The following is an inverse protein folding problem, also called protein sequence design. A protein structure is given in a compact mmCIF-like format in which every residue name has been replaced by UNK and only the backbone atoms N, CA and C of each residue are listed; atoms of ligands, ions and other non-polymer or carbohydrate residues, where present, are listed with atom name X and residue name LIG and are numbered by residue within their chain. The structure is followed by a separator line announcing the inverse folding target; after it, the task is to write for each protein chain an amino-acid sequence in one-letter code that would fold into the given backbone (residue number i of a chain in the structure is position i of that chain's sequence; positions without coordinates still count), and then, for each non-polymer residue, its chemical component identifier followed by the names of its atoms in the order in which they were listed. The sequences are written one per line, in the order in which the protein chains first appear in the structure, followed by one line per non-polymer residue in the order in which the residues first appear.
data_IF_727990970507
#
_entry.id   IF_727990970507
#
_cell.length_a   1.000
_cell.length_b   1.000
_cell.length_c   1.000
_cell.angle_alpha   90.00
_cell.angle_beta   90.00
_cell.angle_gamma   90.00
#
_symmetry.space_group_name_H-M   'P 1'
#
loop_
_entity.id
_entity.type
_entity.pdbx_description
1 polymer ?
#
# COMPACT_ATOMS: atom_id res chain seq x y z
N UNK A 1 34.85 -33.84 -22.28
CA UNK A 1 34.70 -32.88 -23.34
C UNK A 1 34.92 -31.27 -23.25
N UNK A 2 35.97 -30.80 -22.46
CA UNK A 2 36.27 -29.38 -22.54
C UNK A 2 37.32 -29.05 -23.21
N UNK A 3 37.57 -28.82 -24.49
CA UNK A 3 38.63 -28.68 -25.05
C UNK A 3 38.69 -26.97 -26.33
N UNK A 4 37.07 -26.84 -26.63
CA UNK A 4 36.86 -25.83 -27.51
C UNK A 4 36.82 -24.63 -27.24
N UNK A 5 37.35 -23.94 -25.71
CA UNK A 5 36.90 -22.43 -25.41
C UNK A 5 37.99 -21.90 -25.33
N UNK A 6 39.43 -22.38 -25.77
CA UNK A 6 40.48 -21.16 -25.33
C UNK A 6 40.86 -20.86 -26.65
N UNK A 7 40.72 -21.38 -28.12
CA UNK A 7 41.91 -20.90 -29.35
C UNK A 7 41.14 -19.38 -29.69
N UNK A 8 40.31 -19.01 -29.46
CA UNK A 8 39.92 -17.48 -29.92
C UNK A 8 40.30 -16.73 -28.97
N UNK A 9 41.43 -16.95 -27.68
CA UNK A 9 41.86 -15.72 -27.11
C UNK A 9 43.00 -15.50 -27.59
N UNK A 10 44.05 -16.43 -27.61
CA UNK A 10 45.22 -16.31 -28.52
C UNK A 10 45.77 -15.42 -29.46
N UNK A 11 44.14 -15.48 -30.63
CA UNK A 11 44.76 -14.72 -31.64
C UNK A 11 44.76 -13.36 -31.45
N UNK A 12 44.38 -12.91 -30.39
CA UNK A 12 44.42 -11.17 -30.17
C UNK A 12 45.97 -10.48 -29.66
N UNK A 13 46.40 -11.64 -29.37
CA UNK A 13 48.02 -11.11 -28.60
C UNK A 13 49.32 -11.64 -29.89
N UNK A 14 48.70 -12.34 -31.48
CA UNK A 14 49.65 -11.91 -32.22
C UNK A 14 49.70 -11.25 -33.49
N UNK A 15 48.28 -10.13 -33.21
CA UNK A 15 48.22 -9.08 -34.28
C UNK A 15 49.02 -8.14 -34.06
N UNK A 16 49.31 -7.44 -35.14
CA UNK A 16 50.08 -6.81 -35.90
C UNK A 16 50.00 -4.77 -34.97
N UNK A 17 51.58 -4.09 -34.21
CA UNK A 17 51.31 -3.23 -33.23
C UNK A 17 50.34 -2.22 -34.37
N UNK A 18 49.60 -1.95 -35.26
CA UNK A 18 49.14 -1.18 -35.93
C UNK A 18 47.25 -1.60 -35.36
N UNK A 19 46.86 -2.92 -35.45
CA UNK A 19 45.77 -3.64 -35.64
C UNK A 19 45.62 -3.09 -33.91
N UNK A 20 46.42 -3.62 -33.21
CA UNK A 20 46.14 -3.65 -31.65
C UNK A 20 45.28 -2.42 -31.60
N UNK A 21 46.24 -1.38 -31.59
CA UNK A 21 45.77 0.11 -31.15
C UNK A 21 44.78 0.67 -31.99
N UNK A 22 44.50 -0.17 -32.89
CA UNK A 22 42.90 0.05 -33.66
C UNK A 22 41.71 -0.61 -32.41
N UNK A 23 42.27 -2.02 -32.11
CA UNK A 23 41.44 -3.08 -31.35
C UNK A 23 41.12 -2.03 -30.06
N UNK A 24 41.92 -1.69 -29.46
CA UNK A 24 42.18 -1.27 -28.06
C UNK A 24 41.23 0.93 -28.03
N UNK A 25 41.58 1.04 -29.22
CA UNK A 25 40.66 2.39 -29.80
C UNK A 25 38.88 2.28 -29.42
N UNK A 26 39.13 0.87 -30.67
CA UNK A 26 37.14 0.58 -30.62
C UNK A 26 36.96 -0.21 -29.11
N UNK A 27 37.60 -0.71 -28.44
CA UNK A 27 36.99 -0.94 -26.92
C UNK A 27 36.99 -0.11 -26.31
N UNK A 28 37.91 1.13 -26.40
CA UNK A 28 37.77 2.51 -25.57
C UNK A 28 36.34 3.11 -25.37
N UNK A 29 36.06 3.44 -27.27
CA UNK A 29 34.60 3.91 -27.66
C UNK A 29 33.79 2.96 -26.76
N UNK A 30 33.50 1.67 -27.22
CA UNK A 30 32.73 0.78 -26.54
C UNK A 30 32.36 0.93 -25.24
N UNK A 31 33.27 0.93 -24.32
CA UNK A 31 33.40 1.83 -23.00
C UNK A 31 32.67 2.95 -22.93
N UNK A 32 33.10 3.90 -23.49
CA UNK A 32 32.54 4.95 -22.88
C UNK A 32 31.28 5.36 -23.29
N UNK A 33 30.51 4.59 -24.03
CA UNK A 33 28.76 4.43 -24.87
C UNK A 33 28.43 3.46 -23.90
N UNK A 34 29.02 2.61 -23.29
CA UNK A 34 28.57 1.69 -21.71
C UNK A 34 28.41 2.50 -20.52
N UNK A 35 29.52 3.38 -20.07
CA UNK A 35 29.66 3.99 -19.18
C UNK A 35 28.63 5.36 -19.18
N UNK A 36 28.26 6.08 -20.66
CA UNK A 36 27.18 6.82 -20.82
C UNK A 36 25.81 5.87 -20.92
N UNK A 37 25.71 4.80 -21.34
CA UNK A 37 24.42 4.34 -20.79
C UNK A 37 23.95 4.06 -19.33
N UNK A 38 25.21 3.29 -18.85
CA UNK A 38 24.76 3.27 -16.92
C UNK A 38 24.75 4.86 -16.46
N UNK A 39 25.17 5.78 -16.99
CA UNK A 39 24.81 7.56 -16.36
C UNK A 39 23.37 7.49 -16.99
N UNK A 40 22.85 7.20 -17.89
CA UNK A 40 21.85 7.39 -18.76
C UNK A 40 20.65 6.80 -17.83
N UNK A 41 21.03 5.68 -16.84
CA UNK A 41 20.34 4.58 -16.25
C UNK A 41 20.07 5.02 -15.26
N UNK A 42 21.23 5.44 -14.37
CA UNK A 42 21.41 6.05 -13.35
C UNK A 42 20.79 7.30 -13.27
N UNK A 43 21.04 8.49 -13.44
CA UNK A 43 20.19 9.72 -13.84
C UNK A 43 18.62 9.37 -14.15
N UNK A 44 17.93 8.17 -15.07
CA UNK A 44 16.70 7.88 -14.84
C UNK A 44 15.96 7.21 -13.59
N UNK A 45 16.94 5.96 -13.33
CA UNK A 45 16.48 5.85 -11.75
C UNK A 45 16.84 6.73 -10.46
N UNK A 46 16.76 7.31 -10.89
CA UNK A 46 16.78 8.77 -9.88
C UNK A 46 15.96 9.30 -10.02
N UNK A 47 15.31 9.97 -10.80
CA UNK A 47 14.02 10.45 -11.59
C UNK A 47 12.98 9.84 -10.80
N UNK A 48 12.75 8.66 -10.60
CA UNK A 48 11.32 8.12 -10.03
C UNK A 48 11.77 8.34 -8.45
N UNK A 49 12.82 9.08 -8.26
CA UNK A 49 13.29 9.81 -6.68
C UNK A 49 13.35 10.96 -6.46
N UNK A 50 12.45 11.90 -7.16
CA UNK A 50 12.51 13.40 -6.33
C UNK A 50 11.56 14.24 -7.60
N UNK A 51 9.92 13.41 -7.54
CA UNK A 51 9.06 14.43 -8.04
C UNK A 51 7.97 14.04 -6.80
N UNK A 52 7.61 14.43 -5.60
CA UNK A 52 6.61 14.21 -4.89
C UNK A 52 7.03 14.86 -3.73
N UNK A 53 7.85 15.85 -3.54
CA UNK A 53 8.06 17.05 -2.13
C UNK A 53 8.05 18.69 -2.51
N UNK A 54 6.69 19.14 -2.64
CA UNK A 54 6.43 20.41 -2.34
C UNK A 54 7.15 21.77 -3.15
N UNK A 55 5.59 22.00 -4.17
CA UNK A 55 5.53 23.23 -3.99
C UNK A 55 3.68 23.08 -4.56
N UNK A 56 2.83 23.00 -3.54
CA UNK A 56 2.34 25.02 -2.92
C UNK A 56 2.62 26.33 -3.54
N UNK A 57 1.59 26.10 -4.62
CA UNK A 57 1.01 27.41 -4.85
C UNK A 57 -0.53 27.61 -5.15
N UNK A 58 -0.80 28.45 -4.08
CA UNK A 58 -2.58 29.04 -4.50
C UNK A 58 -3.33 28.62 -5.65
N UNK A 59 -4.66 28.47 -5.57
CA UNK A 59 -5.45 28.47 -6.43
C UNK A 59 -6.56 30.00 -5.79
N UNK A 60 -6.08 31.05 -5.77
CA UNK A 60 -6.89 31.99 -5.49
C UNK A 60 -8.43 32.19 -5.72
N UNK A 61 -8.85 32.65 -4.75
CA UNK A 61 -10.40 32.84 -4.59
C UNK A 61 -11.11 33.39 -6.02
N UNK A 62 -12.03 33.00 -6.74
CA UNK A 62 -12.75 33.80 -7.64
C UNK A 62 -14.34 33.53 -6.83
N UNK A 63 -14.96 34.37 -6.58
CA UNK A 63 -15.94 34.55 -6.54
C UNK A 63 -17.03 34.44 -7.79
N UNK A 64 -17.90 33.14 -7.59
CA UNK A 64 -19.31 33.87 -7.91
C UNK A 64 -20.41 33.95 -6.60
N UNK A 65 -21.10 34.77 -6.29
CA UNK A 65 -22.21 35.29 -6.41
C UNK A 65 -23.31 34.80 -6.22
N UNK A 66 -24.24 35.24 -5.16
CA UNK A 66 -25.52 35.05 -4.28
C UNK A 66 -26.31 34.63 -5.68
N UNK A 67 -27.24 33.76 -5.57
CA UNK A 67 -29.07 33.66 -5.45
C UNK A 67 -29.35 32.99 -4.26
N UNK A 68 -30.16 33.42 -3.95
CA UNK A 68 -31.00 33.23 -2.57
C UNK A 68 -32.23 32.84 -2.38
N UNK A 69 -32.95 32.77 -1.52
CA UNK A 69 -34.12 32.08 -1.27
C UNK A 69 -34.98 30.79 -1.17
N UNK A 70 -35.49 29.83 -0.76
CA UNK A 70 -36.14 30.36 0.44
C UNK A 70 -37.12 29.16 1.31
N UNK A 71 -36.50 28.94 2.63
CA UNK A 71 -37.72 28.27 3.52
C UNK A 71 -37.53 26.60 3.81
N UNK A 72 -37.21 26.15 5.01
CA UNK A 72 -37.91 26.56 5.83
C UNK A 72 -37.23 26.35 7.63
N UNK A 73 -37.42 27.28 8.32
CA UNK A 73 -36.91 27.82 10.48
C UNK A 73 -36.47 26.48 10.81
N UNK A 74 -35.78 26.52 11.74
CA UNK A 74 -35.52 26.28 12.98
C UNK A 74 -35.51 25.03 14.19
N UNK A 75 -34.94 24.55 14.39
CA UNK A 75 -34.53 25.43 15.98
C UNK A 75 -32.69 24.82 16.48
N UNK A 76 -32.37 25.99 16.84
CA UNK A 76 -30.82 26.19 16.79
C UNK A 76 -30.25 24.53 18.34
N UNK A 77 -29.39 24.90 19.07
CA UNK A 77 -27.94 25.21 18.77
C UNK A 77 -26.47 24.00 19.00
N UNK A 78 -25.58 24.21 18.65
CA UNK A 78 -24.48 23.79 19.39
C UNK A 78 -24.01 22.14 19.01
N UNK A 79 -23.79 21.88 17.08
CA UNK A 79 -22.42 21.12 16.85
C UNK A 79 -21.35 21.69 16.50
N UNK A 80 -20.43 22.09 16.85
CA UNK A 80 -18.92 22.35 16.40
C UNK A 80 -18.16 21.02 15.86
N UNK A 81 -18.03 21.06 14.41
CA UNK A 81 -17.46 19.86 14.09
C UNK A 81 -15.95 19.74 14.25
N UNK A 82 -15.56 19.38 15.64
CA UNK A 82 -14.78 19.29 16.20
C UNK A 82 -13.66 18.79 14.97
N UNK A 83 -12.66 19.33 13.96
CA UNK A 83 -11.54 18.64 13.29
C UNK A 83 -10.48 18.20 14.39
N UNK A 84 -10.64 16.79 14.65
CA UNK A 84 -9.45 16.43 15.27
C UNK A 84 -8.19 16.11 14.77
N UNK A 85 -7.22 16.79 15.19
CA UNK A 85 -5.89 16.74 14.76
C UNK A 85 -5.28 15.97 15.83
N UNK A 86 -4.58 15.47 15.03
CA UNK A 86 -3.85 14.14 15.64
C UNK A 86 -2.98 14.52 17.07
N UNK A 87 -3.89 13.52 18.29
CA UNK A 87 -3.39 13.75 19.51
C UNK A 87 -1.88 13.09 20.34
N UNK A 88 -1.08 14.24 19.84
CA UNK A 88 -0.10 13.67 20.77
C UNK A 88 0.14 14.29 22.29
N UNK A 89 -0.05 13.00 23.43
CA UNK A 89 0.10 13.62 24.63
C UNK A 89 1.05 13.90 24.79
N UNK A 90 1.61 15.23 25.28
CA UNK A 90 2.68 15.63 26.42
C UNK A 90 2.99 15.20 27.74
N UNK A 91 3.57 14.18 27.34
CA UNK A 91 4.29 13.53 29.23
C UNK A 91 5.24 14.55 29.58
N UNK A 92 4.85 15.69 30.71
CA UNK A 92 5.67 16.67 31.20
C UNK A 92 6.65 15.08 32.00
N UNK A 93 8.75 15.35 31.76
CA UNK A 93 9.13 15.01 32.62
C UNK A 93 10.16 16.05 32.53
N UNK A 94 10.63 16.07 33.95
CA UNK A 94 10.91 17.41 34.14
C UNK A 94 12.51 17.71 33.81
N UNK A 95 12.53 18.87 33.94
CA UNK A 95 13.54 20.00 32.85
C UNK A 95 14.78 19.40 33.54
N UNK A 96 15.44 19.16 32.72
CA UNK A 96 17.28 19.35 32.57
C UNK A 96 17.25 19.51 31.07
N UNK A 97 18.24 20.45 30.45
CA UNK A 97 18.86 20.70 28.75
C UNK A 97 19.40 19.38 28.50
N UNK A 98 18.77 18.81 27.79
CA UNK A 98 19.19 18.00 26.80
C UNK A 98 17.83 16.89 26.15
N UNK A 99 16.77 17.95 25.63
CA UNK A 99 15.14 17.00 25.93
C UNK A 99 15.39 16.36 23.84
N UNK A 100 15.61 15.17 24.47
CA UNK A 100 15.26 14.48 22.76
C UNK A 100 13.88 14.11 23.27
N UNK A 101 12.92 14.44 22.36
CA UNK A 101 11.78 14.51 22.24
C UNK A 101 11.52 12.84 22.08
N UNK A 102 11.63 12.21 23.32
CA UNK A 102 10.89 10.59 23.24
C UNK A 102 9.39 10.21 22.23
N UNK A 103 10.02 10.05 21.28
CA UNK A 103 8.42 10.48 20.39
C UNK A 103 7.98 8.41 20.99
N UNK A 104 6.90 8.48 21.38
CA UNK A 104 6.62 6.81 21.61
C UNK A 104 5.74 6.84 20.28
N UNK A 105 6.15 5.26 19.88
CA UNK A 105 5.65 5.05 18.49
C UNK A 105 4.10 3.76 18.87
N UNK A 106 3.38 4.41 18.60
CA UNK A 106 2.12 2.58 19.16
C UNK A 106 2.18 2.10 17.93
N UNK A 107 2.25 1.09 18.17
CA UNK A 107 1.44 -0.58 17.26
C UNK A 107 0.34 -0.86 17.58
N UNK A 108 -0.31 -0.63 16.03
CA UNK A 108 -1.80 -1.10 16.26
C UNK A 108 -1.99 -2.84 15.70
N UNK A 109 -2.38 -3.10 16.49
CA UNK A 109 -3.17 -4.35 15.60
C UNK A 109 -3.91 -4.13 14.47
N UNK A 110 -4.33 -5.15 13.95
CA UNK A 110 -6.02 -5.32 12.67
C UNK A 110 -6.90 -4.91 13.78
N UNK A 111 -7.44 -5.39 14.83
CA UNK A 111 -8.57 -5.32 15.33
C UNK A 111 -8.61 -4.42 15.94
N UNK A 112 -7.39 -3.51 16.37
CA UNK A 112 -7.44 -2.10 16.87
C UNK A 112 -7.77 -1.11 16.02
N UNK A 113 -7.23 -1.02 14.45
CA UNK A 113 -7.54 -0.58 13.92
C UNK A 113 -8.99 -0.97 13.47
N UNK A 114 -9.51 -1.87 13.06
CA UNK A 114 -10.85 -2.06 12.84
C UNK A 114 -11.62 -1.54 14.04
N UNK A 115 -11.61 -1.19 15.02
CA UNK A 115 -12.18 -0.72 16.13
C UNK A 115 -11.79 0.56 15.73
N UNK A 116 -11.20 1.10 15.79
CA UNK A 116 -10.81 2.56 15.92
C UNK A 116 -11.25 3.40 14.21
N UNK A 117 -10.90 2.36 13.47
CA UNK A 117 -11.57 3.10 12.02
C UNK A 117 -13.08 3.91 11.86
N UNK A 118 -13.01 4.57 11.28
CA UNK A 118 -14.36 5.27 10.94
C UNK A 118 -15.67 4.69 10.62
N UNK A 119 -16.48 4.80 10.61
CA UNK A 119 -17.85 3.47 10.90
C UNK A 119 -18.38 3.13 9.19
N UNK A 120 -17.97 4.25 7.79
CA UNK A 120 -18.03 3.97 6.73
C UNK A 120 -16.57 2.36 6.36
N UNK A 121 -15.38 2.63 6.83
CA UNK A 121 -14.59 2.07 6.91
C UNK A 121 -14.71 0.60 7.03
N UNK A 122 -15.07 0.75 8.58
CA UNK A 122 -16.15 -0.92 9.24
C UNK A 122 -16.91 -1.29 7.98
N UNK A 123 -17.87 -1.18 7.76
CA UNK A 123 -19.09 -0.87 7.14
C UNK A 123 -18.17 -2.09 6.01
N UNK A 124 -17.68 -0.70 4.83
CA UNK A 124 -16.99 -1.62 3.95
C UNK A 124 -16.20 -2.98 4.19
N UNK A 125 -15.06 -3.01 5.52
CA UNK A 125 -14.89 -4.57 5.44
C UNK A 125 -16.12 -5.24 6.10
N UNK A 126 -16.98 -5.02 6.59
CA UNK A 126 -18.18 -6.26 6.78
C UNK A 126 -18.43 -6.44 5.44
N UNK A 127 -19.02 -5.29 4.63
CA UNK A 127 -19.62 -5.89 3.29
C UNK A 127 -18.65 -6.85 2.25
N UNK A 128 -17.12 -6.74 2.61
CA UNK A 128 -16.10 -7.00 1.75
C UNK A 128 -15.83 -8.67 2.57
N UNK A 129 -15.49 -8.66 3.81
CA UNK A 129 -15.58 -10.33 4.50
C UNK A 129 -16.35 -11.10 3.96
N UNK A 130 -18.05 -10.65 4.33
CA UNK A 130 -19.39 -11.26 4.01
C UNK A 130 -19.13 -11.63 2.28
N UNK A 131 -18.81 -10.54 2.08
CA UNK A 131 -18.63 -11.47 0.56
C UNK A 131 -17.65 -12.35 -0.09
N UNK A 132 -16.39 -12.35 0.52
CA UNK A 132 -14.98 -12.79 0.29
C UNK A 132 -15.86 -14.66 1.39
N UNK A 133 -15.98 -14.93 2.03
CA UNK A 133 -16.58 -16.07 3.10
C UNK A 133 -18.08 -16.35 2.04
N UNK A 134 -18.78 -15.75 1.66
CA UNK A 134 -19.48 -16.29 0.59
C UNK A 134 -19.17 -17.27 -0.46
N UNK A 135 -17.84 -17.51 -0.26
CA UNK A 135 -17.29 -18.20 -1.46
C UNK A 135 -17.03 -19.79 0.03
N UNK A 136 -17.06 -21.23 -0.98
CA UNK A 136 -17.44 -22.08 -0.25
C UNK A 136 -15.56 -22.52 0.08
N UNK A 137 -15.44 -23.04 1.01
CA UNK A 137 -13.57 -23.76 1.44
C UNK A 137 -12.54 -22.31 1.93
N UNK A 138 -13.12 -21.06 1.54
CA UNK A 138 -12.48 -20.16 2.08
C UNK A 138 -12.03 -19.74 3.57
N UNK A 139 -10.84 -20.08 3.68
CA UNK A 139 -10.45 -19.95 5.30
C UNK A 139 -10.22 -18.10 5.61
N UNK A 140 -10.44 -18.17 7.04
CA UNK A 140 -9.78 -16.43 7.38
C UNK A 140 -8.81 -16.81 8.27
N UNK A 141 -7.47 -16.20 8.43
CA UNK A 141 -6.62 -15.97 9.36
C UNK A 141 -6.55 -15.07 9.87
N UNK A 142 -6.26 -14.29 10.75
CA UNK A 142 -5.95 -12.82 11.77
C UNK A 142 -4.93 -12.83 12.20
N UNK A 143 -4.00 -11.96 11.28
CA UNK A 143 -2.38 -11.76 11.41
C UNK A 143 -2.36 -10.44 12.26
N UNK A 144 -1.40 -10.26 13.04
CA UNK A 144 -1.10 -8.66 14.34
C UNK A 144 -1.59 -7.38 12.97
N UNK A 145 -1.23 -6.97 11.68
CA UNK A 145 -1.14 -6.75 11.09
C UNK A 145 -2.59 -6.23 9.99
N UNK A 146 -3.08 -7.37 9.72
CA UNK A 146 -4.02 -7.56 8.55
C UNK A 146 -4.78 -9.18 8.34
N UNK A 147 -5.84 -8.88 7.78
CA UNK A 147 -6.42 -10.11 7.93
C UNK A 147 -6.20 -11.01 6.30
N UNK A 148 -6.41 -12.57 6.68
CA UNK A 148 -5.81 -13.12 5.57
C UNK A 148 -6.66 -13.87 5.23
N UNK A 149 -7.02 -14.23 3.93
CA UNK A 149 -8.32 -15.42 3.06
C UNK A 149 -7.55 -16.42 2.29
N UNK A 150 -7.65 -17.46 2.49
CA UNK A 150 -6.83 -18.19 1.82
C UNK A 150 -8.05 -19.20 1.61
N UNK A 151 -7.48 -19.86 0.18
CA UNK A 151 -8.48 -20.89 -0.50
C UNK A 151 -7.93 -22.00 -0.91
N UNK A 152 -7.81 -23.50 0.23
CA UNK A 152 -7.15 -24.57 -0.22
C UNK A 152 -5.37 -24.13 -0.02
N UNK A 153 -5.63 -23.87 1.17
CA UNK A 153 -4.11 -23.20 1.95
C UNK A 153 -3.37 -21.86 0.63
N UNK A 154 -4.32 -21.72 -0.26
CA UNK A 154 -3.19 -20.60 -1.17
C UNK A 154 -3.60 -19.19 -0.78
N UNK A 155 -3.17 -18.04 -0.67
CA UNK A 155 -3.57 -16.49 -0.20
C UNK A 155 -4.21 -16.10 -1.09
N UNK A 156 -5.84 -15.90 -1.00
CA UNK A 156 -6.42 -15.24 -2.21
C UNK A 156 -6.17 -13.85 -2.16
N UNK A 157 -6.28 -13.14 -0.74
CA UNK A 157 -5.87 -12.00 -0.43
C UNK A 157 -5.81 -11.56 0.93
N UNK A 158 -5.42 -10.37 1.49
CA UNK A 158 -5.24 -9.99 2.69
C UNK A 158 -5.48 -8.21 2.59
N UNK A 159 -6.54 -8.31 4.11
CA UNK A 159 -6.69 -6.84 4.17
C UNK A 159 -5.74 -6.06 5.25
N UNK A 160 -5.96 -4.62 5.01
CA UNK A 160 -5.15 -4.03 5.89
C UNK A 160 -5.79 -2.59 6.23
N UNK A 161 -6.33 -2.51 6.95
CA UNK A 161 -6.91 -1.34 7.63
C UNK A 161 -6.16 0.05 7.89
N UNK A 162 -6.40 0.95 7.44
CA UNK A 162 -5.59 2.76 7.27
C UNK A 162 -6.30 4.09 7.45
N UNK A 163 -7.55 3.72 8.75
CA UNK A 163 -8.47 5.40 9.28
C UNK A 163 -9.62 4.87 7.81
N UNK A 164 -9.60 5.76 7.31
CA UNK A 164 -10.93 5.30 6.12
C UNK A 164 -10.60 4.74 5.06
N UNK A 165 -9.23 4.75 4.71
CA UNK A 165 -8.65 3.41 3.70
C UNK A 165 -8.36 2.07 4.10
N UNK A 166 -9.12 0.99 2.84
CA UNK A 166 -8.10 -0.21 3.51
C UNK A 166 -7.68 -0.38 2.13
N UNK A 167 -6.58 -1.23 2.61
CA UNK A 167 -5.90 -1.90 1.46
C UNK A 167 -6.07 -3.06 1.33
N UNK A 168 -6.41 -3.58 0.07
CA UNK A 168 -6.71 -4.75 0.08
C UNK A 168 -5.43 -5.67 -1.21
N UNK A 169 -5.17 -6.37 -0.66
CA UNK A 169 -3.82 -6.90 -1.46
C UNK A 169 -3.81 -8.73 -2.13
N UNK A 170 -4.06 -8.46 -3.06
CA UNK A 170 -4.56 -9.61 -3.61
C UNK A 170 -3.25 -10.79 -4.41
N UNK A 171 -4.03 -11.62 -4.07
CA UNK A 171 -2.80 -12.62 -5.16
C UNK A 171 -3.07 -12.52 -6.95
N UNK A 172 -3.03 -11.90 -7.66
CA UNK A 172 -3.53 -11.72 -8.93
C UNK A 172 -1.94 -10.74 -9.42
N UNK A 173 -1.58 -11.18 -10.70
CA UNK A 173 -0.99 -10.52 -11.51
C UNK A 173 -0.95 -8.96 -11.72
N UNK A 174 -0.51 -7.94 -11.45
CA UNK A 174 -0.61 -6.83 -11.58
C UNK A 174 -0.45 -5.90 -12.37
N UNK A 175 -0.17 -6.80 -13.53
CA UNK A 175 -0.07 -6.52 -14.92
C UNK A 175 -1.40 -7.02 -16.05
N UNK A 176 -1.83 -7.86 -15.64
CA UNK A 176 -3.45 -8.15 -16.34
C UNK A 176 -3.87 -6.70 -15.62
N UNK A 177 -3.58 -5.76 -15.13
CA UNK A 177 -4.85 -4.39 -14.98
C UNK A 177 -4.15 -3.22 -15.65
N UNK A 178 -2.98 -3.35 -16.23
CA UNK A 178 -2.69 -2.04 -16.86
C UNK A 178 -3.76 -2.00 -17.90
N UNK A 179 -4.27 -0.66 -18.09
CA UNK A 179 -5.30 0.04 -18.84
C UNK A 179 -6.61 -0.49 -18.58
N UNK A 180 -6.85 -1.17 -17.64
CA UNK A 180 -8.18 -1.53 -17.39
C UNK A 180 -8.85 -0.20 -15.76
N UNK A 181 -9.99 -0.34 -15.57
CA UNK A 181 -10.39 0.88 -14.84
C UNK A 181 -10.26 0.63 -13.13
N UNK A 182 -9.27 -0.58 -13.06
CA UNK A 182 -8.96 -0.30 -11.62
C UNK A 182 -7.88 0.18 -11.60
N UNK A 183 -7.67 0.88 -10.38
CA UNK A 183 -6.66 1.63 -9.78
C UNK A 183 -5.63 0.64 -8.95
N UNK A 184 -4.58 -0.11 -9.76
CA UNK A 184 -3.93 -1.10 -8.82
C UNK A 184 -2.57 -0.34 -9.19
N UNK A 185 -2.01 -0.63 -7.99
CA UNK A 185 -0.92 -0.66 -7.66
C UNK A 185 0.16 -2.39 -7.36
N UNK A 186 1.21 -2.35 -8.11
CA UNK A 186 2.74 -3.42 -7.93
C UNK A 186 3.28 -3.17 -6.81
N UNK A 187 3.03 -4.51 -5.75
CA UNK A 187 4.13 -3.95 -4.37
C UNK A 187 4.57 -5.05 -3.79
N UNK A 188 4.81 -6.43 -5.32
CA UNK A 188 5.48 -7.47 -5.14
C UNK A 188 7.00 -6.77 -4.78
N UNK A 189 7.77 -5.93 -4.87
CA UNK A 189 8.69 -5.26 -4.68
C UNK A 189 9.14 -5.40 -3.08
N UNK A 190 8.08 -5.48 -2.13
CA UNK A 190 8.14 -5.62 -0.44
C UNK A 190 7.75 -7.35 -0.57
N UNK A 191 8.82 -8.08 0.42
CA UNK A 191 8.44 -9.75 0.56
C UNK A 191 7.42 -10.03 1.30
N UNK A 192 7.34 -9.43 2.41
CA UNK A 192 5.51 -9.05 2.89
C UNK A 192 4.30 -9.79 1.97
N UNK A 193 4.23 -8.93 0.67
CA UNK A 193 3.28 -8.97 -0.30
C UNK A 193 3.58 -9.94 -1.71
N UNK A 194 5.00 -10.53 -1.39
CA UNK A 194 5.42 -11.55 -2.67
C UNK A 194 3.92 -12.33 -2.72
N UNK A 195 3.33 -13.11 -2.34
CA UNK A 195 2.26 -14.09 -2.44
C UNK A 195 0.85 -13.06 -2.64
N UNK A 196 1.03 -11.97 -2.86
CA UNK A 196 -0.36 -11.07 -2.77
C UNK A 196 -0.14 -9.70 -3.22
N UNK A 197 0.68 -9.61 -4.49
CA UNK A 197 1.45 -8.15 -5.08
C UNK A 197 0.38 -7.32 -5.82
N UNK A 198 -0.40 -7.52 -5.79
CA UNK A 198 -2.01 -6.65 -6.57
C UNK A 198 -2.87 -5.68 -5.27
N UNK A 199 -2.15 -4.44 -5.33
CA UNK A 199 -2.73 -3.67 -4.19
C UNK A 199 -3.78 -2.32 -4.71
N UNK A 200 -5.08 -2.65 -4.23
CA UNK A 200 -6.15 -1.71 -4.52
C UNK A 200 -6.36 -1.02 -3.31
N UNK A 201 -6.48 0.09 -2.94
CA UNK A 201 -7.03 0.90 -1.91
C UNK A 201 -8.47 1.08 -2.29
N UNK A 202 -9.17 0.74 -1.24
CA UNK A 202 -10.63 0.84 -0.80
C UNK A 202 -10.98 2.22 -0.02
N UNK A 203 -11.46 3.05 -0.82
CA UNK A 203 -11.88 4.36 0.18
C UNK A 203 -13.24 5.12 -0.03
N UNK A 204 -14.30 4.01 -1.14
CA UNK A 204 -15.39 4.66 -1.88
C UNK A 204 -16.35 3.56 -2.06
N UNK A 205 -17.95 3.36 -2.12
CA UNK A 205 -18.51 2.41 -2.79
C UNK A 205 -17.92 1.81 -3.62
N UNK A 206 -17.17 2.37 -5.23
CA UNK A 206 -16.73 2.25 -6.46
C UNK A 206 -15.53 1.59 -5.92
N UNK A 207 -15.04 1.70 -5.08
CA UNK A 207 -13.79 0.83 -4.57
C UNK A 207 -13.69 -0.36 -4.04
N UNK A 208 -15.38 -0.49 -3.27
CA UNK A 208 -15.46 -1.24 -2.53
C UNK A 208 -16.55 -2.78 -3.61
N UNK A 209 -16.92 -2.16 -4.51
CA UNK A 209 -17.60 -2.94 -5.95
C UNK A 209 -16.09 -3.12 -6.60
N UNK A 210 -15.01 -2.82 -7.17
CA UNK A 210 -13.94 -3.16 -7.37
C UNK A 210 -13.63 -4.38 -7.05
N UNK A 211 -13.06 -3.98 -5.21
CA UNK A 211 -12.86 -4.78 -4.64
C UNK A 211 -13.60 -6.35 -4.63
N UNK A 212 -14.71 -6.61 -4.51
CA UNK A 212 -15.50 -7.83 -5.05
C UNK A 212 -15.07 -8.00 -6.58
N UNK A 213 -15.26 -6.82 -7.31
CA UNK A 213 -15.35 -7.75 -8.71
C UNK A 213 -13.74 -8.47 -8.69
N UNK A 214 -12.55 -7.87 -8.17
CA UNK A 214 -11.02 -8.99 -8.05
C UNK A 214 -11.57 -9.91 -7.49
N UNK A 215 -12.15 -10.11 -6.76
CA UNK A 215 -12.54 -11.59 -5.84
C UNK A 215 -13.16 -12.65 -6.88
N UNK A 216 -14.29 -11.84 -7.39
CA UNK A 216 -14.53 -12.91 -8.59
C UNK A 216 -13.70 -13.31 -9.53
N UNK A 217 -13.01 -12.57 -9.56
CA UNK A 217 -11.88 -12.49 -11.22
C UNK A 217 -11.04 -14.02 -10.26
N UNK A 218 -10.29 -13.71 -9.24
CA UNK A 218 -9.34 -15.33 -8.38
C UNK A 218 -10.94 -16.25 -8.04
N UNK A 219 -11.65 -15.79 -8.17
CA UNK A 219 -12.60 -17.12 -7.54
C UNK A 219 -13.30 -17.57 -9.15
N UNK A 220 -13.18 -17.28 -9.90
CA UNK A 220 -14.30 -17.26 -11.03
C UNK A 220 -14.81 -18.72 -11.16
N UNK A 221 -13.97 -20.05 -10.73
CA UNK A 221 -14.12 -21.30 -10.89
C UNK A 221 -15.25 -21.67 -9.81
N UNK A 222 -15.47 -21.12 -8.71
CA UNK A 222 -15.30 -21.63 -7.39
C UNK A 222 -17.33 -20.87 -7.06
N UNK A 223 -18.30 -21.98 -6.61
CA UNK A 223 -19.33 -21.50 -6.29
C UNK A 223 -19.28 -21.27 -5.61
N UNK A 224 -20.73 -19.87 -5.31
CA UNK A 224 -20.54 -18.92 -3.83
C UNK A 224 -21.83 -20.67 -3.43
N UNK A 225 -21.88 -20.13 -2.02
CA UNK A 225 -22.57 -21.16 -0.66
C UNK A 225 -24.28 -20.42 -1.03
N UNK A 226 -25.15 -21.62 -0.96
CA UNK A 226 -26.21 -21.42 -1.34
C UNK A 226 -27.17 -20.85 -0.39
N UNK A 227 -26.35 -20.84 0.81
CA UNK A 227 -26.84 -19.94 2.15
C UNK A 227 -25.78 -18.92 1.94
N UNK A 228 -25.99 -17.56 2.15
CA UNK A 228 -25.04 -16.48 2.45
C UNK A 228 -25.46 -16.23 3.88
N UNK A 229 -24.99 -16.73 5.00
CA UNK A 229 -24.92 -15.99 6.18
C UNK A 229 -24.56 -14.46 6.16
N UNK A 230 -24.93 -13.49 6.45
CA UNK A 230 -24.80 -12.25 6.46
C UNK A 230 -24.36 -11.93 8.08
N UNK A 231 -23.03 -12.15 8.25
CA UNK A 231 -22.61 -11.73 9.71
C UNK A 231 -22.26 -10.55 9.83
N UNK A 232 -23.05 -9.81 10.74
CA UNK A 232 -22.61 -8.67 11.38
C UNK A 232 -20.47 -8.82 11.88
N UNK A 233 -19.39 -8.36 11.26
CA UNK A 233 -18.36 -8.55 11.94
C UNK A 233 -17.53 -6.94 12.25
N UNK A 234 -18.75 -5.84 12.50
CA UNK A 234 -18.36 -4.25 13.11
C UNK A 234 -18.09 -4.88 14.41
N UNK A 235 -16.84 -4.39 15.14
CA UNK A 235 -16.90 -4.58 16.33
C UNK A 235 -17.36 -2.92 17.36
N UNK A 236 -17.52 -3.71 18.52
CA UNK A 236 -18.06 -2.62 19.27
C UNK A 236 -17.08 -1.42 19.36
N UNK A 237 -16.98 -0.60 20.32
CA UNK A 237 -16.17 0.60 20.12
C UNK A 237 -15.46 0.87 21.54
N UNK A 238 -13.81 0.64 21.38
CA UNK A 238 -13.05 0.67 22.60
C UNK A 238 -12.35 2.03 22.69
N UNK A 239 -12.12 2.04 23.47
CA UNK A 239 -11.02 3.61 23.86
C UNK A 239 -9.77 2.89 23.69
N UNK A 240 -8.51 4.19 23.01
CA UNK A 240 -7.68 3.41 22.93
C UNK A 240 -6.97 2.98 24.06
N UNK A 241 -6.91 3.54 25.46
CA UNK A 241 -6.82 2.88 26.84
C UNK A 241 -7.06 1.57 27.36
N UNK A 242 -8.36 1.19 26.63
CA UNK A 242 -9.03 0.09 26.75
C UNK A 242 -7.82 -1.36 25.94
N UNK A 243 -7.51 -0.78 24.49
CA UNK A 243 -6.92 -1.39 23.16
C UNK A 243 -5.78 -1.59 23.75
N UNK A 244 -5.24 -0.78 24.75
CA UNK A 244 -3.35 -0.96 24.86
C UNK A 244 -3.75 -1.87 26.44
N UNK A 245 -4.69 -2.02 27.01
CA UNK A 245 -4.84 -2.92 28.48
C UNK A 245 -5.12 -4.80 27.94
N UNK A 246 -5.75 -4.72 26.73
CA UNK A 246 -6.00 -5.51 26.12
C UNK A 246 -5.18 -6.57 24.76
N UNK A 247 -4.09 -5.36 24.90
CA UNK A 247 -2.67 -5.53 24.54
C UNK A 247 -2.87 -6.03 22.58
N UNK A 248 -4.32 -4.91 22.28
CA UNK A 248 -4.42 -5.06 20.70
C UNK A 248 -3.64 -3.69 20.53
N UNK A 249 -2.98 -2.98 21.53
CA UNK A 249 -2.13 -1.77 20.84
C UNK A 249 -0.79 -2.05 21.79
N UNK A 250 0.15 -2.06 20.89
CA UNK A 250 1.48 -2.42 21.50
C UNK A 250 2.49 -0.76 21.31
N UNK A 251 3.34 -0.39 22.67
CA UNK A 251 4.13 0.48 22.75
C UNK A 251 5.44 -0.07 22.21
N UNK A 252 6.25 0.51 20.83
CA UNK A 252 7.60 0.54 20.24
C UNK A 252 8.33 1.42 20.74
N UNK A 253 8.84 0.89 21.92
CA UNK A 253 10.11 1.42 22.17
C UNK A 253 11.40 1.82 21.80
N UNK A 254 11.50 2.86 20.64
CA UNK A 254 13.01 2.46 20.41
C UNK A 254 13.77 2.32 21.72
N UNK A 255 14.70 1.76 21.50
CA UNK A 255 15.93 1.23 22.13
C UNK A 255 16.84 2.12 21.16
#
# INVERSE_FOLDING_TARGET
MRVFLNNKFYMIFDMDADTKLVIILILSIIIVVLAIYLLYLFVFKNKKMVTTKIEQEDFTDTKPALIENKDIKVIDPAFEPRIRKKSFRKVSLNQNKNQEQLYIKYNYSFKARLILAPKESQERFNALKNYILSFQGVNVNESWKYERFSFKGKPILKIWIHGNIMKVYYNLSPSEFYYTKYNISNVSYAAIHETTPTLLKVSSKLGLEHACELVNLYMKSISKQDSVKNINFIPSYKTKELLIEEGLIKLNDRK
#
